data_IF_149280841496
#
_entry.id   IF_149280841496
#
_cell.length_a   1.000
_cell.length_b   1.000
_cell.length_c   1.000
_cell.angle_alpha   90.00
_cell.angle_beta   90.00
_cell.angle_gamma   90.00
#
_symmetry.space_group_name_H-M   'P 1'
#
loop_
_entity.id
_entity.type
_entity.pdbx_description
1 polymer ?
#
# COMPACT_ATOMS: atom_id res chain seq x y z
N UNK A 1 10.72 -41.28 -23.18
CA UNK A 1 9.97 -42.12 -21.71
C UNK A 1 10.44 -40.38 -20.99
N UNK A 2 9.64 -39.77 -20.93
CA UNK A 2 10.07 -38.32 -19.76
C UNK A 2 9.11 -39.03 -18.52
N UNK A 3 9.95 -39.22 -17.70
CA UNK A 3 9.65 -38.79 -16.37
C UNK A 3 9.24 -37.94 -15.87
N UNK A 4 7.83 -37.87 -15.59
CA UNK A 4 7.26 -37.15 -14.42
C UNK A 4 7.83 -36.33 -13.29
N UNK A 5 7.92 -35.52 -12.74
CA UNK A 5 8.46 -35.43 -11.28
C UNK A 5 7.82 -34.76 -10.76
N UNK A 6 6.64 -35.19 -9.58
CA UNK A 6 5.62 -34.52 -8.64
C UNK A 6 6.43 -33.50 -8.06
N UNK A 7 5.88 -32.43 -7.84
CA UNK A 7 6.04 -31.48 -7.41
C UNK A 7 5.28 -31.24 -5.89
N UNK A 8 5.51 -31.17 -5.09
CA UNK A 8 4.84 -30.80 -3.63
C UNK A 8 4.34 -29.37 -3.58
N UNK A 9 3.26 -29.40 -3.23
CA UNK A 9 2.58 -28.66 -3.06
C UNK A 9 2.94 -27.49 -1.98
N UNK A 10 3.10 -25.98 -2.03
CA UNK A 10 3.58 -25.01 -1.74
C UNK A 10 2.68 -24.61 -0.86
N UNK A 11 2.21 -24.20 0.42
CA UNK A 11 1.52 -23.76 1.37
C UNK A 11 2.00 -22.62 1.61
N UNK A 12 1.51 -21.64 1.30
CA UNK A 12 1.55 -19.89 1.65
C UNK A 12 0.22 -19.77 2.03
N UNK A 13 -0.10 -19.19 3.42
CA UNK A 13 -1.39 -18.98 3.74
C UNK A 13 -2.52 -17.67 3.09
N UNK A 14 -2.23 -17.59 2.37
CA UNK A 14 -3.26 -16.47 1.56
C UNK A 14 -2.81 -16.82 -0.27
N UNK A 15 -1.84 -17.78 -0.32
CA UNK A 15 -1.69 -17.85 -2.06
C UNK A 15 -1.34 -19.60 -1.78
N UNK A 16 -2.52 -20.32 -2.33
CA UNK A 16 -2.76 -21.71 -2.48
C UNK A 16 -2.42 -21.56 -4.10
N UNK A 17 -1.10 -21.54 -4.57
CA UNK A 17 -1.01 -21.53 -5.77
C UNK A 17 -0.78 -23.41 -6.45
N UNK A 18 -1.77 -23.40 -6.63
CA UNK A 18 -1.57 -24.81 -7.32
C UNK A 18 -1.45 -24.97 -8.71
N UNK A 19 -0.65 -25.75 -9.08
CA UNK A 19 0.53 -25.76 -10.16
C UNK A 19 -0.55 -26.68 -10.84
N UNK A 20 -1.83 -26.70 -11.58
CA UNK A 20 -2.64 -27.40 -12.93
C UNK A 20 -2.67 -26.44 -14.03
N UNK A 21 -2.68 -26.92 -15.02
CA UNK A 21 -3.10 -26.45 -15.77
C UNK A 21 -4.33 -25.40 -16.39
N UNK A 22 -5.28 -26.28 -15.75
CA UNK A 22 -6.32 -25.88 -15.64
C UNK A 22 -6.55 -25.30 -14.31
N UNK A 23 -5.95 -25.24 -13.00
CA UNK A 23 -6.71 -24.30 -11.90
C UNK A 23 -5.93 -23.07 -11.70
N UNK A 24 -4.66 -22.67 -12.26
CA UNK A 24 -4.42 -21.74 -12.33
C UNK A 24 -4.95 -20.28 -12.65
N UNK A 25 -5.87 -20.37 -13.98
CA UNK A 25 -6.41 -19.60 -14.39
C UNK A 25 -7.53 -18.62 -13.49
N UNK A 26 -8.23 -20.62 -13.09
CA UNK A 26 -9.75 -19.94 -12.37
C UNK A 26 -9.04 -18.76 -10.91
N UNK A 27 -7.89 -19.19 -10.36
CA UNK A 27 -7.59 -18.36 -9.04
C UNK A 27 -7.26 -16.90 -9.61
N UNK A 28 -6.33 -16.65 -10.52
CA UNK A 28 -6.04 -15.24 -11.02
C UNK A 28 -7.72 -14.36 -11.58
N UNK A 29 -8.43 -15.00 -12.10
CA UNK A 29 -9.45 -14.32 -12.53
C UNK A 29 -10.40 -13.49 -11.07
N UNK A 30 -10.29 -14.61 -9.94
CA UNK A 30 -11.04 -14.42 -8.91
C UNK A 30 -10.47 -13.40 -8.12
N UNK A 31 -9.03 -13.40 -8.06
CA UNK A 31 -7.85 -12.00 -7.33
C UNK A 31 -8.40 -10.90 -8.08
N UNK A 32 -7.98 -10.81 -9.58
CA UNK A 32 -8.11 -9.86 -10.63
C UNK A 32 -9.32 -9.06 -9.93
N UNK A 33 -10.77 -10.09 -9.91
CA UNK A 33 -12.05 -9.35 -9.78
C UNK A 33 -12.09 -8.59 -8.31
N UNK A 34 -11.42 -9.13 -7.37
CA UNK A 34 -11.28 -8.79 -5.67
C UNK A 34 -10.64 -7.66 -5.96
N UNK A 35 -8.92 -7.42 -7.03
CA UNK A 35 -7.89 -6.22 -7.12
C UNK A 35 -9.14 -4.85 -7.84
N UNK A 36 -9.82 -5.76 -8.45
CA UNK A 36 -10.73 -4.47 -9.18
C UNK A 36 -11.88 -3.58 -8.31
N UNK A 37 -12.25 -4.73 -7.51
CA UNK A 37 -13.27 -4.53 -6.73
C UNK A 37 -12.89 -3.33 -5.59
N UNK A 38 -11.79 -3.38 -4.38
CA UNK A 38 -11.21 -2.91 -4.05
C UNK A 38 -10.64 -1.66 -4.16
N UNK A 39 -10.35 -1.33 -5.52
CA UNK A 39 -9.31 -0.32 -6.15
C UNK A 39 -11.08 0.65 -6.83
N UNK A 40 -11.87 -0.09 -7.12
CA UNK A 40 -12.99 0.76 -7.04
C UNK A 40 -14.01 1.57 -6.10
N UNK A 41 -13.66 0.66 -4.79
CA UNK A 41 -14.32 1.24 -3.24
C UNK A 41 -13.50 2.37 -3.11
N UNK A 42 -12.08 1.87 -3.23
CA UNK A 42 -10.81 3.04 -2.76
C UNK A 42 -11.46 4.11 -3.40
N UNK A 43 -11.05 4.16 -5.04
CA UNK A 43 -11.48 5.09 -5.48
C UNK A 43 -12.76 6.54 -5.15
N UNK A 44 -13.82 5.92 -5.34
CA UNK A 44 -14.72 6.10 -4.81
C UNK A 44 -14.64 6.64 -3.62
N UNK A 45 -14.63 5.92 -2.27
CA UNK A 45 -14.47 6.89 -0.91
C UNK A 45 -13.27 8.14 -1.26
N UNK A 46 -12.55 7.57 -1.99
CA UNK A 46 -11.36 9.45 -1.90
C UNK A 46 -12.16 10.34 -2.79
N UNK A 47 -12.51 10.26 -4.11
CA UNK A 47 -13.46 11.00 -4.76
C UNK A 47 -14.57 11.96 -3.89
N UNK A 48 -14.77 11.04 -2.99
CA UNK A 48 -15.51 12.29 -1.52
C UNK A 48 -14.95 12.76 -0.74
N UNK A 49 -13.78 12.63 -0.44
CA UNK A 49 -13.38 13.05 0.98
C UNK A 49 -11.90 13.20 0.68
N UNK A 50 -10.78 13.45 -0.93
CA UNK A 50 -9.98 14.16 -0.71
C UNK A 50 -9.91 15.05 -0.62
N UNK A 51 -10.79 16.25 -0.44
CA UNK A 51 -10.69 17.68 0.04
C UNK A 51 -10.39 17.60 1.22
N UNK A 52 -10.52 17.02 1.88
CA UNK A 52 -10.60 17.02 3.87
C UNK A 52 -9.69 15.36 3.52
N UNK A 53 -8.81 15.37 3.87
CA UNK A 53 -7.66 14.65 4.33
C UNK A 53 -7.54 14.28 5.50
N UNK A 54 -8.29 14.90 6.85
CA UNK A 54 -8.70 14.54 8.20
C UNK A 54 -10.17 13.55 8.19
N UNK A 55 -10.68 13.72 6.73
CA UNK A 55 -11.83 12.21 7.48
C UNK A 55 -11.42 10.68 6.66
N UNK A 56 -10.44 11.40 5.80
CA UNK A 56 -9.57 9.79 5.51
C UNK A 56 -8.97 9.19 6.62
N UNK A 57 -8.35 10.21 7.52
CA UNK A 57 -7.48 9.53 8.57
C UNK A 57 -8.71 9.10 9.78
N UNK A 58 -10.14 9.73 9.96
CA UNK A 58 -10.47 9.45 11.56
C UNK A 58 -11.57 8.18 10.20
N UNK A 59 -11.19 7.79 8.98
CA UNK A 59 -11.83 6.27 8.51
C UNK A 59 -11.11 5.38 8.78
N UNK A 60 -9.71 5.73 8.43
CA UNK A 60 -8.74 4.56 9.09
C UNK A 60 -8.34 4.47 10.52
N UNK A 61 -8.59 5.27 11.21
CA UNK A 61 -8.28 5.30 12.58
C UNK A 61 -9.54 4.62 13.45
N UNK A 62 -10.85 4.51 12.83
CA UNK A 62 -12.37 4.04 13.35
C UNK A 62 -12.23 2.67 13.01
N UNK A 63 -11.33 1.62 11.99
CA UNK A 63 -11.00 0.69 11.21
C UNK A 63 -10.01 0.26 11.92
N UNK A 64 -9.38 0.56 13.03
CA UNK A 64 -8.16 -0.03 14.09
C UNK A 64 -6.92 0.01 13.37
N UNK A 65 -6.62 0.98 12.63
CA UNK A 65 -5.41 1.13 12.22
C UNK A 65 -4.81 2.89 12.88
N UNK A 66 -3.90 2.54 13.63
CA UNK A 66 -3.14 3.56 14.20
C UNK A 66 -2.52 4.50 13.36
N UNK A 67 -3.45 5.99 14.01
CA UNK A 67 -2.26 7.19 13.16
C UNK A 67 -0.94 7.82 14.09
N UNK A 68 0.45 7.49 13.55
CA UNK A 68 1.34 8.33 13.89
C UNK A 68 1.73 9.13 13.74
N UNK A 69 1.82 10.82 14.11
CA UNK A 69 2.47 11.74 13.49
C UNK A 69 3.54 12.11 14.68
N UNK A 70 5.16 12.21 13.67
CA UNK A 70 6.28 12.10 14.06
C UNK A 70 7.03 13.29 13.52
N UNK A 71 7.88 14.07 14.00
CA UNK A 71 8.97 15.10 13.88
C UNK A 71 10.03 13.97 12.96
N UNK A 72 10.44 14.56 12.10
CA UNK A 72 11.46 13.59 11.47
C UNK A 72 11.31 12.77 10.71
N UNK A 73 9.73 12.01 10.59
CA UNK A 73 9.77 11.35 9.93
C UNK A 73 10.93 11.08 8.68
N UNK A 74 11.06 11.22 7.34
CA UNK A 74 11.74 11.02 7.04
C UNK A 74 13.34 10.78 7.10
N UNK A 75 14.10 10.64 8.13
CA UNK A 75 14.95 10.94 8.63
C UNK A 75 14.76 9.58 9.67
N UNK A 76 13.90 9.17 9.63
CA UNK A 76 13.66 7.90 10.75
C UNK A 76 13.51 6.85 9.61
N UNK A 77 12.14 6.93 8.78
CA UNK A 77 12.20 6.37 7.71
C UNK A 77 13.38 5.77 6.55
N UNK A 78 14.10 6.63 6.25
CA UNK A 78 15.44 6.61 6.12
C UNK A 78 16.25 5.57 6.57
N UNK A 79 16.91 5.65 7.85
CA UNK A 79 17.38 4.86 8.51
C UNK A 79 16.80 3.26 8.72
N UNK A 80 15.84 3.20 8.88
CA UNK A 80 14.95 1.99 8.51
C UNK A 80 14.41 1.44 7.46
N UNK A 81 14.94 2.29 5.93
CA UNK A 81 14.89 1.80 4.90
C UNK A 81 13.68 1.16 5.14
N UNK A 82 12.39 2.31 5.24
CA UNK A 82 11.02 1.63 5.47
C UNK A 82 10.52 3.24 4.43
N UNK A 83 9.40 2.95 4.25
CA UNK A 83 8.75 4.31 3.08
C UNK A 83 7.46 5.21 3.87
N UNK A 84 7.29 6.38 4.38
CA UNK A 84 6.41 7.12 5.30
C UNK A 84 5.06 6.75 4.60
N UNK A 85 3.56 6.82 5.70
CA UNK A 85 2.58 6.41 5.15
C UNK A 85 2.31 4.58 5.78
N UNK A 86 1.59 3.88 5.11
CA UNK A 86 0.77 2.89 5.45
C UNK A 86 1.88 1.83 5.43
N UNK A 87 1.80 1.14 7.29
CA UNK A 87 3.12 0.33 7.30
C UNK A 87 1.92 -0.92 8.17
N UNK A 88 2.06 -2.01 7.58
CA UNK A 88 1.09 -3.29 7.40
C UNK A 88 2.13 -4.00 9.04
N UNK A 89 1.04 -4.39 9.76
CA UNK A 89 1.70 -5.29 10.92
C UNK A 89 3.07 -5.83 10.79
N UNK A 90 3.72 -5.17 12.02
CA UNK A 90 5.35 -5.93 11.26
C UNK A 90 5.92 -6.43 12.76
N UNK A 91 7.15 -7.67 13.06
CA UNK A 91 7.90 -7.72 13.55
C UNK A 91 9.10 -7.81 13.47
N UNK A 92 9.81 -7.76 14.46
CA UNK A 92 11.28 -8.07 14.94
C UNK A 92 11.94 -6.80 15.45
N UNK A 93 13.48 -6.65 14.82
CA UNK A 93 14.13 -5.76 15.57
C UNK A 93 13.82 -4.59 14.66
N UNK A 94 13.99 -4.56 13.28
CA UNK A 94 13.10 -3.11 13.08
C UNK A 94 12.04 -2.41 13.62
N UNK A 95 11.62 -3.58 13.92
CA UNK A 95 10.04 -3.00 14.48
C UNK A 95 10.26 -2.35 16.38
N UNK A 96 11.14 -2.94 16.41
CA UNK A 96 11.63 -2.25 18.12
C UNK A 96 12.06 -1.22 17.46
N UNK A 97 12.88 -1.00 16.90
CA UNK A 97 13.73 0.64 16.56
C UNK A 97 12.85 1.36 16.24
N UNK A 98 11.98 1.23 15.32
CA UNK A 98 10.86 1.94 15.23
C UNK A 98 9.64 2.56 16.53
N UNK A 99 9.85 1.21 16.90
CA UNK A 99 8.82 1.48 18.26
C UNK A 99 9.23 2.52 19.67
N UNK A 100 11.03 2.65 19.23
CA UNK A 100 11.16 3.41 20.37
C UNK A 100 11.53 4.89 19.65
N UNK A 101 11.89 4.96 17.98
CA UNK A 101 11.86 6.36 17.42
C UNK A 101 10.75 6.39 17.27
N UNK A 102 9.57 5.81 17.53
CA UNK A 102 7.85 6.50 17.62
C UNK A 102 7.80 6.98 19.41
N UNK A 103 7.74 6.36 20.22
CA UNK A 103 7.79 6.79 21.40
C UNK A 103 9.01 7.96 21.76
N UNK A 104 10.36 8.53 20.86
CA UNK A 104 10.70 9.27 20.93
C UNK A 104 10.76 10.86 20.81
N UNK A 105 9.90 10.54 19.56
CA UNK A 105 9.60 11.26 18.13
C UNK A 105 8.31 12.02 17.92
N UNK A 106 7.22 11.37 18.71
CA UNK A 106 5.81 11.38 18.53
C UNK A 106 5.36 11.80 19.91
N UNK A 107 3.98 12.59 20.04
CA UNK A 107 3.46 12.38 20.81
C UNK A 107 2.39 11.85 21.40
N UNK A 108 2.66 10.31 20.79
CA UNK A 108 1.88 9.23 21.06
C UNK A 108 2.56 8.20 22.24
N UNK A 109 2.67 8.43 23.28
CA UNK A 109 3.06 7.37 24.26
C UNK A 109 2.87 5.75 23.93
N UNK A 110 3.73 5.47 23.04
CA UNK A 110 3.91 4.09 22.55
C UNK A 110 4.78 3.40 23.26
N UNK A 111 4.39 2.06 23.76
CA UNK A 111 4.73 0.55 23.90
C UNK A 111 6.27 0.15 22.87
N UNK A 112 7.22 0.13 23.95
CA UNK A 112 8.48 -0.22 23.09
C UNK A 112 8.13 -1.67 22.83
N UNK A 113 8.12 -2.23 21.80
CA UNK A 113 7.21 -3.45 21.45
C UNK A 113 8.34 -3.86 20.17
N UNK A 114 8.55 -5.08 19.76
CA UNK A 114 9.15 -5.75 18.83
C UNK A 114 8.02 -6.24 17.96
N UNK A 115 7.09 -5.84 18.58
CA UNK A 115 5.58 -5.84 17.29
C UNK A 115 4.86 -4.97 17.16
N UNK A 116 4.51 -4.50 16.16
CA UNK A 116 3.74 -3.23 16.27
C UNK A 116 2.33 -3.63 14.78
N UNK A 117 1.41 -2.83 15.66
CA UNK A 117 0.12 -3.07 14.82
C UNK A 117 0.15 -2.09 13.18
N UNK A 118 -0.53 -2.63 12.46
CA UNK A 118 -1.18 -1.93 11.54
C UNK A 118 -1.18 -0.29 11.42
N UNK A 119 -0.17 0.68 11.11
CA UNK A 119 -0.76 1.83 11.58
C UNK A 119 -0.09 2.96 9.98
N UNK A 120 -0.15 4.19 10.37
CA UNK A 120 0.11 5.06 9.43
C UNK A 120 1.14 6.05 9.88
N UNK A 121 2.36 6.12 9.72
CA UNK A 121 3.73 7.21 9.75
C UNK A 121 3.27 8.06 8.99
N UNK A 122 3.08 9.40 9.35
CA UNK A 122 2.68 10.15 9.09
C UNK A 122 4.02 11.39 9.78
N UNK A 123 4.26 12.88 9.13
CA UNK A 123 4.54 14.11 9.79
C UNK A 123 3.73 14.54 10.48
N UNK A 124 4.16 15.81 11.07
CA UNK A 124 3.50 16.68 11.76
C UNK A 124 3.04 17.53 10.73
N UNK A 125 2.87 17.96 10.06
CA UNK A 125 2.42 18.49 8.65
C UNK A 125 1.00 17.57 8.03
N UNK A 126 0.16 18.36 7.56
CA UNK A 126 -1.06 17.76 6.67
C UNK A 126 -0.32 17.15 5.66
N UNK A 127 -0.20 16.19 5.23
CA UNK A 127 -0.22 14.82 4.38
C UNK A 127 -0.35 15.57 3.11
N UNK A 128 0.36 15.31 2.08
CA UNK A 128 -0.18 15.38 0.64
C UNK A 128 -1.05 14.54 0.33
N UNK A 129 -2.25 15.31 -0.58
CA UNK A 129 -3.39 14.42 -0.53
C UNK A 129 -3.16 13.29 -1.77
N UNK A 130 -2.42 13.51 -2.66
CA UNK A 130 -2.17 12.24 -3.84
C UNK A 130 -1.14 11.14 -3.22
N UNK A 131 -0.53 11.52 -2.00
CA UNK A 131 0.14 10.91 -1.17
C UNK A 131 -0.58 10.15 -0.56
N UNK A 132 -1.43 10.81 0.01
CA UNK A 132 -2.37 10.42 1.16
C UNK A 132 -3.21 8.84 0.32
N UNK A 133 -3.80 9.41 -0.88
CA UNK A 133 -5.01 8.95 -1.71
C UNK A 133 -4.02 7.29 -1.86
N UNK A 134 -2.57 7.43 -2.45
CA UNK A 134 -1.52 6.78 -2.96
C UNK A 134 -1.62 5.29 -1.30
N UNK A 135 -1.24 6.47 -0.23
CA UNK A 135 -1.19 4.99 0.69
C UNK A 135 -2.35 4.22 1.33
N UNK A 136 -3.72 5.12 1.36
CA UNK A 136 -4.78 4.64 1.49
C UNK A 136 -5.45 3.68 0.39
N UNK A 137 -5.04 3.71 -0.88
CA UNK A 137 -4.90 2.22 -1.53
C UNK A 137 -4.30 1.13 -0.66
N UNK A 138 -3.22 0.92 -0.42
CA UNK A 138 -2.36 0.05 0.41
C UNK A 138 -2.80 -0.39 1.50
N UNK A 139 -3.21 0.61 1.84
CA UNK A 139 -4.61 0.49 3.31
C UNK A 139 -5.55 -0.68 3.01
N UNK A 140 -6.01 -0.28 1.90
CA UNK A 140 -7.66 -0.57 1.84
C UNK A 140 -7.36 -2.09 1.26
N UNK A 141 -6.55 -2.30 0.58
CA UNK A 141 -6.01 -3.16 -0.11
C UNK A 141 -5.48 -4.43 0.88
N UNK A 142 -4.56 -4.26 1.65
CA UNK A 142 -3.98 -5.14 2.87
C UNK A 142 -5.66 -5.65 3.79
N UNK A 143 -5.97 -4.79 4.22
CA UNK A 143 -7.63 -4.86 5.01
C UNK A 143 -8.36 -5.81 4.31
N UNK A 144 -8.37 -5.97 2.59
CA UNK A 144 -9.18 -7.10 2.21
C UNK A 144 -8.72 -8.09 1.45
N UNK A 145 -7.56 -7.87 1.95
CA UNK A 145 -6.24 -9.31 1.81
C UNK A 145 -6.15 -9.75 0.79
N UNK A 146 -5.64 -8.58 0.05
CA UNK A 146 -4.92 -8.58 -1.32
C UNK A 146 -3.40 -9.08 -0.95
N UNK A 147 -3.32 -10.17 -1.70
CA UNK A 147 -1.65 -10.56 -1.75
C UNK A 147 -0.59 -9.26 -2.24
N UNK A 148 0.28 -9.72 -1.73
CA UNK A 148 1.73 -8.74 -2.25
C UNK A 148 2.23 -8.02 -1.20
N UNK A 149 1.79 -8.12 0.36
CA UNK A 149 1.54 -7.53 1.84
C UNK A 149 2.52 -7.92 3.16
N UNK A 150 2.73 -9.45 2.60
CA UNK A 150 3.42 -9.71 3.51
C UNK A 150 4.73 -9.40 3.64
N UNK A 151 5.39 -9.74 4.78
CA UNK A 151 6.54 -9.20 5.44
C UNK A 151 8.20 -9.90 4.56
N UNK A 152 7.77 -10.71 4.19
CA UNK A 152 9.30 -11.09 2.96
C UNK A 152 9.06 -10.87 1.69
N UNK A 153 7.99 -10.40 0.95
CA UNK A 153 7.71 -9.34 -0.16
C UNK A 153 7.72 -8.41 -0.32
N UNK A 154 6.93 -7.45 1.07
CA UNK A 154 7.37 -6.42 1.42
C UNK A 154 8.84 -5.50 1.64
N UNK A 155 10.01 -6.76 2.44
CA UNK A 155 11.05 -6.55 2.27
C UNK A 155 11.85 -6.18 1.19
N UNK A 156 11.43 -7.85 0.17
CA UNK A 156 11.62 -7.77 -1.21
C UNK A 156 11.42 -6.72 -2.24
N UNK A 157 10.08 -5.82 -2.22
CA UNK A 157 9.69 -5.13 -2.76
C UNK A 157 10.92 -3.93 -2.43
N UNK A 158 10.64 -3.31 -1.50
CA UNK A 158 11.62 -2.49 -0.87
C UNK A 158 13.12 -2.23 -1.17
N UNK A 159 13.66 -3.69 -1.59
CA UNK A 159 14.72 -3.80 -2.39
C UNK A 159 15.34 -3.90 -3.11
N UNK A 160 13.89 -4.16 -4.15
CA UNK A 160 14.17 -4.46 -5.71
C UNK A 160 15.07 -4.10 -6.80
N UNK A 161 15.24 -2.54 -6.50
CA UNK A 161 16.12 -1.73 -7.03
C UNK A 161 17.87 -1.97 -6.70
N UNK A 162 17.89 -2.47 -5.16
CA UNK A 162 19.43 -3.01 -5.06
C UNK A 162 19.40 -4.40 -5.78
N UNK A 163 18.07 -4.94 -5.47
CA UNK A 163 18.67 -5.90 -6.12
C UNK A 163 18.59 -6.54 -7.60
N UNK A 164 18.10 -5.72 -8.10
CA UNK A 164 18.52 -5.32 -9.95
C UNK A 164 19.59 -5.38 -10.34
N UNK A 165 20.40 -4.81 -9.53
CA UNK A 165 22.14 -4.76 -9.51
C UNK A 165 22.91 -5.47 -9.41
N UNK A 166 22.30 -6.70 -8.59
CA UNK A 166 22.82 -7.87 -7.89
C UNK A 166 22.25 -9.29 -8.56
N UNK A 167 23.28 -9.89 -8.18
CA UNK A 167 23.25 -11.72 -8.56
C UNK A 167 21.94 -12.06 -7.68
N UNK A 168 21.45 -11.60 -6.83
CA UNK A 168 20.20 -11.87 -5.43
C UNK A 168 18.99 -11.93 -6.40
N UNK A 169 18.47 -11.11 -7.16
CA UNK A 169 17.43 -11.52 -8.11
C UNK A 169 17.29 -12.65 -8.48
N UNK A 170 18.44 -13.63 -8.92
CA UNK A 170 18.40 -14.88 -9.41
C UNK A 170 18.22 -15.95 -8.06
N UNK A 171 18.27 -15.23 -7.00
CA UNK A 171 18.35 -15.90 -6.05
C UNK A 171 17.10 -16.66 -5.52
N UNK A 172 15.77 -15.43 -5.97
CA UNK A 172 14.38 -15.89 -5.69
C UNK A 172 13.67 -16.93 -6.15
N UNK A 173 13.13 -17.44 -4.90
CA UNK A 173 12.66 -18.82 -5.70
C UNK A 173 10.86 -18.33 -6.88
N UNK A 174 10.68 -18.64 -7.13
CA UNK A 174 9.15 -18.96 -8.12
C UNK A 174 8.43 -17.88 -7.13
N UNK A 175 7.90 -18.83 -5.96
CA UNK A 175 7.09 -18.43 -5.22
C UNK A 175 7.37 -16.73 -4.52
N UNK A 176 8.60 -16.15 -4.50
CA UNK A 176 8.71 -15.01 -4.08
C UNK A 176 8.34 -14.16 -5.21
N UNK A 177 9.06 -14.29 -6.32
CA UNK A 177 8.87 -13.55 -7.76
C UNK A 177 7.35 -13.50 -7.99
N UNK A 178 6.40 -14.57 -8.21
CA UNK A 178 5.39 -14.43 -7.87
C UNK A 178 4.73 -13.12 -6.98
N UNK A 179 4.97 -13.42 -5.53
CA UNK A 179 4.59 -12.27 -4.82
C UNK A 179 5.09 -10.95 -4.59
N UNK A 180 5.87 -11.05 -5.57
CA UNK A 180 7.12 -9.50 -5.42
C UNK A 180 6.12 -9.06 -7.20
N UNK A 181 5.49 -9.70 -7.81
CA UNK A 181 4.78 -9.58 -9.01
C UNK A 181 3.35 -9.11 -8.28
N UNK A 182 2.90 -9.22 -7.56
CA UNK A 182 1.58 -8.98 -6.78
C UNK A 182 1.58 -7.44 -5.78
N UNK A 183 3.07 -7.41 -5.01
CA UNK A 183 3.25 -6.23 -4.83
C UNK A 183 3.47 -4.94 -5.85
N UNK A 184 4.20 -5.37 -6.85
CA UNK A 184 4.54 -3.97 -7.76
C UNK A 184 3.23 -4.25 -8.32
N UNK A 185 1.80 -4.90 -8.71
CA UNK A 185 0.78 -4.36 -8.81
C UNK A 185 -0.08 -3.60 -8.02
N UNK A 186 -0.14 -3.59 -7.04
CA UNK A 186 -0.79 -2.96 -5.77
C UNK A 186 -0.07 -1.91 -5.91
N UNK A 187 1.02 -1.78 -6.13
CA UNK A 187 1.68 -0.05 -5.91
C UNK A 187 1.01 0.63 -7.91
N UNK A 188 1.26 -0.40 -8.49
CA UNK A 188 0.82 0.33 -9.97
C UNK A 188 -0.68 0.62 -9.52
N UNK A 189 -1.79 -0.24 -9.44
CA UNK A 189 -2.95 0.19 -9.21
C UNK A 189 -2.74 1.54 -8.29
N UNK A 190 -2.25 1.71 -7.42
CA UNK A 190 -2.05 2.91 -6.06
C UNK A 190 -1.56 3.79 -7.05
N UNK A 191 -0.92 4.09 -7.87
CA UNK A 191 0.04 4.95 -9.03
C UNK A 191 -1.80 5.64 -9.93
N UNK A 192 -1.51 4.65 -10.23
CA UNK A 192 -3.07 4.83 -11.43
C UNK A 192 -4.45 5.71 -10.95
N UNK A 193 -4.53 5.30 -9.87
CA UNK A 193 -5.63 6.03 -8.71
C UNK A 193 -5.43 7.19 -8.35
N UNK A 194 -3.90 7.54 -8.08
CA UNK A 194 -3.83 8.78 -7.89
C UNK A 194 -3.41 9.50 -9.35
N UNK A 195 -3.42 8.92 -10.07
CA UNK A 195 -3.08 9.50 -11.64
C UNK A 195 -4.59 10.50 -12.26
N UNK A 196 -5.34 9.14 -11.99
CA UNK A 196 -6.83 8.75 -12.31
C UNK A 196 -7.80 10.55 -11.51
N UNK A 197 -6.98 10.36 -10.24
CA UNK A 197 -7.95 11.58 -9.34
C UNK A 197 -7.09 12.66 -9.20
N UNK A 198 -5.84 13.05 -9.80
CA UNK A 198 -5.31 14.18 -10.25
C UNK A 198 -6.51 14.88 -11.65
N UNK A 199 -6.72 13.84 -12.81
CA UNK A 199 -6.68 13.95 -13.91
C UNK A 199 -8.53 14.72 -13.31
N UNK A 200 -9.07 13.99 -12.44
CA UNK A 200 -10.36 14.39 -12.25
C UNK A 200 -10.67 15.51 -11.46
N UNK A 201 -10.14 15.54 -10.46
CA UNK A 201 -9.53 17.04 -10.32
C UNK A 201 -8.86 18.28 -11.08
N UNK A 202 -8.12 17.97 -11.58
CA UNK A 202 -8.10 18.77 -12.72
C UNK A 202 -8.98 19.70 -13.47
N UNK A 203 -10.36 18.36 -14.07
CA UNK A 203 -11.16 18.79 -15.10
C UNK A 203 -12.15 19.49 -14.30
N UNK A 204 -12.31 18.95 -13.33
CA UNK A 204 -13.64 19.34 -12.16
C UNK A 204 -13.31 20.90 -11.57
N UNK A 205 -11.91 21.32 -11.43
CA UNK A 205 -11.68 22.96 -11.14
C UNK A 205 -12.24 23.80 -12.43
N UNK A 206 -11.19 23.05 -14.15
CA UNK A 206 -11.76 23.81 -14.80
C UNK A 206 -13.22 24.15 -15.65
N UNK A 207 -14.27 23.16 -14.85
CA UNK A 207 -15.84 23.40 -15.23
C UNK A 207 -16.28 24.08 -14.48
N UNK A 208 -15.71 24.42 -13.13
CA UNK A 208 -16.24 25.28 -12.16
C UNK A 208 -15.82 26.44 -12.63
N UNK A 209 -14.54 26.68 -12.94
CA UNK A 209 -13.98 27.95 -13.12
C UNK A 209 -14.47 28.32 -14.51
N UNK A 210 -15.24 27.86 -15.34
CA UNK A 210 -15.92 28.13 -16.17
C UNK A 210 -17.36 28.54 -16.19
N UNK A 211 -18.19 27.93 -15.09
CA UNK A 211 -19.51 27.90 -14.67
C UNK A 211 -19.44 29.41 -14.35
N UNK A 212 -18.33 29.88 -13.19
CA UNK A 212 -18.14 31.20 -12.63
C UNK A 212 -18.13 32.12 -13.22
N UNK A 213 -16.91 31.40 -14.46
CA UNK A 213 -16.65 33.04 -15.76
C UNK A 213 -17.80 33.51 -16.03
N UNK A 214 -18.60 32.41 -17.03
CA UNK A 214 -20.08 32.14 -17.61
C UNK A 214 -21.38 33.05 -17.04
N UNK A 215 -21.17 32.78 -15.65
CA UNK A 215 -22.67 33.34 -14.85
C UNK A 215 -22.39 34.91 -14.49
N UNK A 216 -20.60 35.09 -14.51
CA UNK A 216 -20.48 36.45 -14.11
C UNK A 216 -20.50 37.44 -15.64
N UNK A 217 -20.91 36.95 -16.55
CA UNK A 217 -21.19 37.56 -17.82
C UNK A 217 -22.76 37.75 -18.33
N UNK A 218 -23.53 38.33 -17.49
CA UNK A 218 -24.66 38.22 -17.03
C UNK A 218 -25.07 39.25 -15.90
N UNK A 219 -24.43 40.16 -15.96
CA UNK A 219 -25.01 41.54 -14.88
C UNK A 219 -24.60 42.87 -15.48
#
# INVERSE_FOLDING_TARGET
>A
MFKYRKYSSLKNKSSNVFLSQSGVVKLNAHDEQRAKNVYHKAKEFLKKHIKEPDNILRYIENHSTIIVRMKHIEKVCLLLNIAPGFLPKQKGFKTFCLSVMIKLFSDKNAEISSELPDMFLLGVNTPNVYILAHQFYHWMAYKSSLPGYDEQTQRNFRNIWKLQKSEEIKKLSVSEILSLKDAIARDVDALDMVRELSVEFAGQKKCIDKIKTSGSSVV
#
